data_IF_145693224959
#
_entry.id   IF_145693224959
#
_cell.length_a   1.000
_cell.length_b   1.000
_cell.length_c   1.000
_cell.angle_alpha   90.00
_cell.angle_beta   90.00
_cell.angle_gamma   90.00
#
_symmetry.space_group_name_H-M   'P 1'
#
loop_
_entity.id
_entity.type
_entity.pdbx_description
1 polymer ?
#
# COMPACT_ATOMS: atom_id res chain seq x y z
N UNK A 1 18.71 -9.81 7.59
CA UNK A 1 17.88 -10.85 7.21
C UNK A 1 17.55 -9.47 5.26
N UNK A 2 17.36 -11.55 4.70
CA UNK A 2 16.84 -11.01 3.42
C UNK A 2 15.19 -10.92 3.11
N UNK A 3 14.83 -9.67 2.45
CA UNK A 3 13.51 -9.94 2.62
C UNK A 3 13.38 -10.90 0.98
N UNK A 4 12.28 -11.40 1.34
CA UNK A 4 12.06 -12.90 0.76
C UNK A 4 11.23 -12.02 -1.01
N UNK A 5 10.49 -11.09 -0.42
CA UNK A 5 9.34 -10.88 -1.29
C UNK A 5 9.76 -9.56 -2.26
N UNK A 6 11.21 -9.36 -1.67
CA UNK A 6 11.41 -7.73 -2.63
C UNK A 6 11.19 -8.30 -4.21
N UNK A 7 11.73 -9.35 -5.11
CA UNK A 7 11.66 -8.98 -6.48
C UNK A 7 10.15 -8.86 -6.61
N UNK A 8 9.22 -9.67 -6.19
CA UNK A 8 7.65 -9.97 -6.19
C UNK A 8 7.26 -8.18 -6.06
N UNK A 9 7.81 -7.93 -4.95
CA UNK A 9 7.21 -6.27 -4.73
C UNK A 9 7.70 -5.40 -5.76
N UNK A 10 8.93 -5.66 -6.72
CA UNK A 10 8.93 -5.11 -7.60
C UNK A 10 8.63 -4.99 -8.62
N UNK A 11 8.19 -6.60 -8.95
CA UNK A 11 7.21 -6.52 -10.07
C UNK A 11 6.14 -6.10 -10.01
N UNK A 12 5.51 -6.29 -8.84
CA UNK A 12 4.37 -5.22 -8.32
C UNK A 12 4.18 -4.43 -9.16
N UNK A 13 5.39 -3.15 -9.14
CA UNK A 13 5.18 -1.66 -9.32
C UNK A 13 5.26 -1.56 -10.65
N UNK A 14 6.52 -2.73 -11.11
CA UNK A 14 6.57 -2.50 -12.97
C UNK A 14 5.52 -2.97 -13.16
N UNK A 15 4.70 -4.27 -13.15
CA UNK A 15 3.80 -4.25 -13.64
C UNK A 15 2.29 -4.17 -13.55
N UNK A 16 1.62 -3.86 -12.21
CA UNK A 16 0.43 -3.24 -11.86
C UNK A 16 0.25 -1.88 -11.61
N UNK A 17 1.54 -1.17 -11.64
CA UNK A 17 1.63 0.29 -11.11
C UNK A 17 2.11 1.31 -12.37
N UNK A 18 2.83 0.96 -12.82
CA UNK A 18 3.54 1.84 -13.69
C UNK A 18 3.31 1.20 -15.19
N UNK A 19 2.70 0.36 -15.57
CA UNK A 19 2.12 -0.27 -16.82
C UNK A 19 0.54 0.12 -16.93
N UNK A 20 0.21 0.54 -15.23
CA UNK A 20 -1.24 1.69 -15.79
C UNK A 20 -1.12 3.10 -15.50
N UNK A 21 -0.20 3.63 -15.45
CA UNK A 21 0.02 4.94 -15.50
C UNK A 21 -0.06 5.84 -14.33
N UNK A 22 0.29 4.97 -13.17
CA UNK A 22 0.56 5.63 -12.25
C UNK A 22 2.32 6.24 -12.59
N UNK A 23 2.22 7.72 -12.43
CA UNK A 23 3.47 8.04 -12.84
C UNK A 23 4.42 9.06 -11.41
N UNK A 24 3.70 9.05 -10.28
CA UNK A 24 4.19 9.76 -8.94
C UNK A 24 5.27 9.04 -8.33
N UNK A 25 6.70 9.21 -8.81
CA UNK A 25 7.85 8.71 -8.64
C UNK A 25 7.69 8.70 -6.99
N UNK A 26 7.10 9.34 -6.08
CA UNK A 26 7.32 9.12 -4.58
C UNK A 26 6.65 8.60 -4.66
N UNK A 27 5.00 7.78 -5.11
CA UNK A 27 4.18 6.84 -4.43
C UNK A 27 4.69 5.61 -5.11
N UNK A 28 5.41 5.49 -6.38
CA UNK A 28 6.31 4.49 -6.91
C UNK A 28 7.35 3.65 -5.84
N UNK A 29 8.24 4.18 -5.48
CA UNK A 29 9.45 4.09 -4.28
C UNK A 29 8.51 3.87 -3.07
N UNK A 30 7.31 4.06 -2.44
CA UNK A 30 6.66 4.23 -1.75
C UNK A 30 6.14 3.35 -1.65
N UNK A 31 5.78 2.71 -2.67
CA UNK A 31 4.94 1.01 -2.93
C UNK A 31 6.30 0.13 -3.08
N UNK A 32 7.33 0.37 -3.84
CA UNK A 32 8.33 -0.46 -3.58
C UNK A 32 9.07 -0.30 -2.32
N UNK A 33 8.88 0.30 -1.17
CA UNK A 33 9.55 0.30 -0.22
C UNK A 33 8.97 -0.54 0.97
N UNK A 34 7.06 -0.33 1.31
CA UNK A 34 6.62 -0.70 2.11
C UNK A 34 6.33 -2.33 1.39
N UNK A 35 6.63 -2.81 3.24
CA UNK A 35 6.52 -4.46 2.77
C UNK A 35 5.20 -5.29 3.15
N UNK A 36 4.78 -5.03 2.07
CA UNK A 36 2.55 -5.46 1.97
C UNK A 36 2.53 -6.74 2.85
N UNK A 37 3.51 -7.73 2.56
CA UNK A 37 3.06 -9.20 2.92
C UNK A 37 3.07 -8.94 4.64
N UNK A 38 3.56 -7.99 5.21
CA UNK A 38 3.67 -7.84 6.74
C UNK A 38 2.41 -7.69 7.24
N UNK A 39 1.93 -7.02 6.40
CA UNK A 39 0.29 -6.33 6.86
C UNK A 39 -1.02 -7.50 6.58
N UNK A 40 -0.47 -8.72 6.40
CA UNK A 40 -1.52 -9.79 6.27
C UNK A 40 -1.07 -11.28 7.31
N UNK A 41 -1.83 -11.74 7.29
CA UNK A 41 -1.45 -13.15 7.84
C UNK A 41 -0.73 -13.77 7.48
N UNK A 42 0.46 -14.43 7.75
CA UNK A 42 1.66 -15.41 7.45
C UNK A 42 0.61 -16.13 5.71
N UNK A 43 -0.22 -16.92 6.28
CA UNK A 43 -1.17 -17.90 5.19
C UNK A 43 -0.80 -17.28 3.85
N UNK A 44 -0.84 -15.72 3.73
CA UNK A 44 -1.74 -15.26 2.88
C UNK A 44 -0.72 -14.06 2.08
N UNK A 45 0.55 -14.66 2.94
CA UNK A 45 2.07 -13.83 2.28
C UNK A 45 2.38 -14.25 0.83
N UNK A 46 2.15 -15.42 0.26
CA UNK A 46 2.76 -15.83 -1.06
C UNK A 46 1.36 -14.80 -2.25
N UNK A 47 0.54 -14.45 -1.60
CA UNK A 47 -0.47 -13.64 -2.44
C UNK A 47 -0.58 -12.38 -2.22
N UNK A 48 0.46 -11.75 -1.37
CA UNK A 48 0.54 -10.22 -0.75
C UNK A 48 0.51 -9.54 -2.67
N UNK A 49 1.40 -9.33 -3.10
CA UNK A 49 1.75 -9.12 -4.13
C UNK A 49 0.88 -9.10 -5.60
N UNK A 50 -0.10 -10.38 -5.25
CA UNK A 50 -1.63 -10.30 -6.53
C UNK A 50 -2.07 -9.05 -7.07
N UNK A 51 -2.57 -9.02 -8.35
CA UNK A 51 -3.33 -7.98 -8.86
C UNK A 51 -4.46 -8.14 -8.41
N UNK A 52 -5.28 -8.15 -7.05
CA UNK A 52 -6.24 -7.86 -6.31
C UNK A 52 -6.49 -8.04 -5.05
N UNK A 53 -7.46 -7.54 -4.31
CA UNK A 53 -7.57 -7.58 -2.77
C UNK A 53 -7.40 -8.74 -2.07
N UNK A 54 -6.93 -8.80 -0.93
CA UNK A 54 -6.97 -9.51 -0.24
C UNK A 54 -8.15 -10.14 1.39
N UNK A 55 -8.51 -10.64 1.84
CA UNK A 55 -9.13 -11.14 2.81
C UNK A 55 -7.91 -10.43 4.23
N UNK A 56 -8.51 -9.54 5.05
CA UNK A 56 -7.82 -9.39 6.61
C UNK A 56 -8.44 -9.32 7.79
N UNK A 57 -9.13 -10.13 7.72
CA UNK A 57 -10.76 -10.60 8.84
C UNK A 57 -11.76 -9.46 8.92
N UNK A 58 -12.80 -10.33 9.97
CA UNK A 58 -13.55 -9.19 9.97
C UNK A 58 -14.53 -8.75 9.02
N UNK A 59 -14.39 -9.36 8.18
CA UNK A 59 -15.08 -9.38 6.80
C UNK A 59 -14.57 -7.72 6.25
N UNK A 60 -13.34 -7.67 6.21
CA UNK A 60 -12.85 -6.94 5.75
C UNK A 60 -11.42 -7.02 4.79
N UNK A 61 -11.41 -6.25 3.49
CA UNK A 61 -9.84 -6.23 2.92
C UNK A 61 -9.05 -5.78 2.73
N UNK A 62 -7.34 -5.93 2.32
CA UNK A 62 -6.61 -5.16 2.08
C UNK A 62 -7.07 -5.07 0.63
N UNK A 63 -6.99 -3.66 -0.39
CA UNK A 63 -7.35 -3.39 -1.22
C UNK A 63 -6.54 -3.69 -2.18
N UNK A 64 -6.39 -4.31 -3.28
CA UNK A 64 -5.43 -4.23 -4.46
C UNK A 64 -4.20 -3.16 -4.84
N UNK A 65 -3.49 -3.63 -4.72
CA UNK A 65 -2.48 -2.16 -5.18
C UNK A 65 -2.46 -1.46 -5.64
N UNK A 66 -3.04 -1.78 -6.99
CA UNK A 66 -3.86 -0.33 -7.68
C UNK A 66 -4.06 0.13 -7.28
N UNK A 67 -5.47 -0.03 -6.59
CA UNK A 67 -5.98 1.29 -6.32
C UNK A 67 -5.96 2.01 -5.03
N UNK A 68 -4.83 1.54 -4.02
CA UNK A 68 -4.04 1.94 -3.05
C UNK A 68 -3.46 2.79 -3.93
N UNK A 69 -2.38 2.70 -4.74
CA UNK A 69 -1.22 3.74 -5.52
C UNK A 69 -2.37 4.57 -6.20
N UNK A 70 -3.17 4.46 -6.67
CA UNK A 70 -4.45 4.95 -7.60
C UNK A 70 -4.90 6.59 -6.57
N UNK A 71 -5.19 6.01 -5.47
CA UNK A 71 -5.68 7.05 -4.65
C UNK A 71 -4.78 7.61 -3.90
N UNK A 72 -3.97 7.17 -3.52
CA UNK A 72 -2.58 8.39 -3.10
C UNK A 72 -2.51 8.94 -4.23
N UNK A 73 -2.19 8.82 -5.14
CA UNK A 73 -1.30 9.46 -5.86
C UNK A 73 -2.64 10.91 -6.42
N UNK A 74 -3.77 10.80 -6.65
CA UNK A 74 -4.98 11.26 -6.52
C UNK A 74 -4.58 12.39 -6.08
N UNK A 75 -4.48 12.64 -4.15
CA UNK A 75 -4.06 13.23 -3.24
C UNK A 75 -3.21 14.59 -3.54
N UNK A 76 -2.28 13.97 -4.44
CA UNK A 76 -0.92 14.73 -5.01
C UNK A 76 0.07 15.48 -3.13
N UNK A 77 0.02 14.63 -3.09
CA UNK A 77 1.07 14.73 -1.58
C UNK A 77 2.21 15.49 -1.96
N UNK A 78 3.09 16.00 -1.00
CA UNK A 78 3.72 17.14 -1.73
C UNK A 78 4.70 16.76 -0.35
N UNK A 79 4.25 16.23 0.84
CA UNK A 79 5.44 15.52 1.78
C UNK A 79 5.40 16.59 3.08
N UNK A 80 4.38 17.67 3.13
CA UNK A 80 4.69 18.26 4.22
C UNK A 80 3.29 18.44 4.89
N UNK A 81 2.00 17.80 4.13
CA UNK A 81 0.74 17.64 4.21
C UNK A 81 0.34 16.81 5.80
N UNK A 82 -1.20 17.04 6.59
CA UNK A 82 -1.52 15.84 7.42
C UNK A 82 -2.79 15.12 6.83
N UNK A 83 -2.50 14.04 6.77
CA UNK A 83 -3.91 13.35 6.14
C UNK A 83 -4.04 12.40 7.53
N UNK A 84 -5.96 12.51 7.23
CA UNK A 84 -6.78 11.49 7.76
C UNK A 84 -7.27 10.89 7.05
N UNK A 85 -6.91 9.21 7.45
CA UNK A 85 -7.38 7.78 7.24
C UNK A 85 -8.86 7.49 7.68
N UNK A 86 -9.81 7.16 7.12
CA UNK A 86 -11.14 6.62 7.82
C UNK A 86 -10.93 5.70 7.67
N UNK A 87 -11.23 4.15 8.55
CA UNK A 87 -10.93 2.97 8.30
C UNK A 87 -9.56 2.54 8.21
N UNK A 88 -8.74 2.47 9.26
CA UNK A 88 -7.32 1.73 9.15
C UNK A 88 -7.05 0.52 8.40
N UNK A 89 -8.16 -0.55 8.49
CA UNK A 89 -7.59 -1.87 8.20
C UNK A 89 -6.76 -2.68 9.18
N UNK A 90 -5.96 -2.92 7.52
CA UNK A 90 -4.52 -3.96 7.71
C UNK A 90 -3.45 -2.60 8.47
N UNK A 91 -3.72 -1.39 8.06
CA UNK A 91 -2.75 -0.55 8.15
C UNK A 91 -1.81 -0.23 7.11
N UNK A 92 -2.08 -0.68 5.96
CA UNK A 92 -0.77 -0.82 5.08
C UNK A 92 -0.97 0.37 4.05
N UNK A 93 -1.92 0.93 3.81
CA UNK A 93 -2.04 2.26 3.23
C UNK A 93 -1.87 3.22 3.93
N UNK A 94 -1.68 3.10 5.64
CA UNK A 94 -1.32 4.37 6.14
C UNK A 94 0.34 4.13 5.91
N UNK A 95 0.74 2.98 6.41
CA UNK A 95 1.82 2.59 6.10
C UNK A 95 3.22 3.51 4.68
N UNK A 96 2.06 3.05 3.82
CA UNK A 96 2.62 3.75 2.60
C UNK A 96 2.19 5.37 2.76
N UNK A 97 1.27 6.11 3.17
CA UNK A 97 1.24 7.58 3.05
C UNK A 97 2.23 8.13 4.19
N UNK A 98 2.65 7.57 4.78
CA UNK A 98 3.72 7.61 6.44
C UNK A 98 4.93 8.13 5.42
N UNK A 99 4.98 7.17 4.32
CA UNK A 99 6.11 8.10 3.16
C UNK A 99 6.26 9.14 2.88
N UNK A 100 5.16 9.56 2.55
CA UNK A 100 4.49 10.87 1.16
C UNK A 100 3.80 12.28 1.83
N UNK A 101 3.91 12.00 3.13
CA UNK A 101 3.09 13.28 4.51
C UNK A 101 3.91 13.26 5.42
N UNK A 102 3.62 14.86 5.80
CA UNK A 102 4.41 14.37 7.39
C UNK A 102 3.62 13.73 8.23
N UNK A 103 2.71 13.86 8.58
CA UNK A 103 1.77 13.02 9.80
C UNK A 103 0.61 12.27 9.19
N UNK A 104 -0.13 11.26 9.76
CA UNK A 104 -1.69 10.32 9.18
C UNK A 104 -1.71 10.03 10.70
N UNK A 105 -2.87 10.33 10.61
CA UNK A 105 -3.93 9.82 11.20
C UNK A 105 -4.79 8.56 11.03
N UNK A 106 -4.87 7.79 11.59
CA UNK A 106 -6.31 6.78 10.97
C UNK A 106 -6.82 6.48 12.73
N UNK A 107 -8.03 6.61 12.01
CA UNK A 107 -9.60 6.32 12.36
C UNK A 107 -9.69 4.69 12.42
N UNK A 108 -10.34 3.87 12.86
CA UNK A 108 -10.92 2.62 12.63
C UNK A 108 -12.44 2.46 13.94
N UNK A 109 -13.42 2.08 12.53
CA UNK A 109 -14.52 2.42 13.03
C UNK A 109 -15.42 1.24 13.54
N UNK A 110 -14.67 0.19 13.02
CA UNK A 110 -15.23 -1.03 13.83
C UNK A 110 -14.43 -2.15 15.51
#
# INVERSE_FOLDING_TARGET
>A
MTDDYVQARERMVAEQLVSRAIKDSRVLRAMAKIPRHLFLERELWEHAYEDHPLPIGAKQTISQPYIVALMIEALELKGAERVLEVGTGSGYAAAVLSELCAEVFSVEVI
#
